data_IF_542736471770
#
_entry.id   IF_542736471770
#
_cell.length_a   1.000
_cell.length_b   1.000
_cell.length_c   1.000
_cell.angle_alpha   90.00
_cell.angle_beta   90.00
_cell.angle_gamma   90.00
#
_symmetry.space_group_name_H-M   'P 1'
#
loop_
_entity.id
_entity.type
_entity.pdbx_description
1 polymer ?
#
# COMPACT_ATOMS: atom_id res chain seq x y z
N UNK A 1 12.13 21.05 6.92
CA UNK A 1 12.86 19.59 7.37
C UNK A 1 13.56 18.97 6.07
N UNK A 2 15.10 18.75 5.86
CA UNK A 2 15.41 17.56 5.40
C UNK A 2 16.11 16.66 5.84
N UNK A 3 15.85 15.68 5.63
CA UNK A 3 16.35 14.88 6.59
C UNK A 3 18.20 14.20 5.20
N UNK A 4 19.34 14.66 6.03
CA UNK A 4 20.12 14.17 5.53
C UNK A 4 20.55 12.88 6.04
N UNK A 5 20.98 11.71 5.56
CA UNK A 5 21.29 10.49 5.55
C UNK A 5 22.86 10.70 5.04
N UNK A 6 23.52 10.24 6.65
CA UNK A 6 25.03 9.77 6.28
C UNK A 6 25.03 8.26 6.88
N UNK A 7 25.26 7.40 6.46
CA UNK A 7 26.10 5.98 5.97
C UNK A 7 27.35 6.05 6.19
N UNK A 8 28.19 5.58 7.22
CA UNK A 8 29.27 5.09 6.80
C UNK A 8 29.20 3.42 6.30
N UNK A 9 29.90 3.64 5.24
CA UNK A 9 29.93 2.18 4.47
C UNK A 9 31.20 1.48 4.95
N UNK A 10 30.81 0.26 5.82
CA UNK A 10 31.96 -0.96 6.06
C UNK A 10 32.22 -1.50 4.61
N UNK A 11 33.19 -2.05 4.11
CA UNK A 11 33.92 -2.52 2.78
C UNK A 11 33.23 -4.02 2.72
N UNK A 12 32.77 -4.08 0.80
CA UNK A 12 32.69 -5.45 0.01
C UNK A 12 31.29 -6.31 -0.02
N UNK A 13 30.80 -5.97 -1.55
CA UNK A 13 30.48 -7.02 -1.98
C UNK A 13 28.71 -6.36 -1.96
N UNK A 14 28.36 -5.05 -2.13
CA UNK A 14 26.94 -4.91 -2.49
C UNK A 14 26.76 -4.89 -3.85
N UNK A 15 26.19 -5.80 -4.58
CA UNK A 15 25.41 -5.58 -5.71
C UNK A 15 24.68 -4.20 -5.82
N UNK A 16 25.03 -2.72 -6.45
CA UNK A 16 24.07 -1.59 -6.64
C UNK A 16 22.81 -1.90 -6.04
N UNK A 17 21.90 -1.47 -4.88
CA UNK A 17 21.04 -1.43 -4.83
C UNK A 17 20.06 -1.32 -5.69
N UNK A 18 19.38 -1.87 -6.17
CA UNK A 18 17.88 -1.51 -7.38
C UNK A 18 17.54 -0.52 -7.15
N UNK A 19 17.76 0.21 -8.77
CA UNK A 19 16.53 1.59 -8.14
C UNK A 19 15.43 1.40 -7.81
N UNK A 20 15.09 2.23 -7.04
CA UNK A 20 13.35 2.51 -6.37
C UNK A 20 12.54 2.78 -7.08
N UNK A 21 11.86 3.32 -7.49
CA UNK A 21 10.87 4.30 -7.90
C UNK A 21 9.88 4.35 -7.15
N UNK A 22 8.77 5.68 -6.63
CA UNK A 22 7.72 5.67 -6.03
C UNK A 22 6.67 5.32 -6.85
N UNK A 23 5.81 4.42 -6.16
CA UNK A 23 4.52 3.64 -6.71
C UNK A 23 3.92 4.84 -6.98
N UNK A 24 3.05 5.59 -8.29
CA UNK A 24 2.43 6.09 -8.96
C UNK A 24 1.29 6.35 -9.04
N UNK A 25 0.35 4.78 -8.02
CA UNK A 25 -1.03 4.35 -8.13
C UNK A 25 -1.35 4.76 -6.53
N UNK A 26 -0.19 4.83 -5.75
CA UNK A 26 -0.76 5.40 -3.95
C UNK A 26 0.14 6.54 -3.62
N UNK A 27 0.78 7.17 -4.75
CA UNK A 27 1.98 8.60 -4.57
C UNK A 27 3.18 8.20 -3.37
N UNK A 28 3.38 7.04 -3.46
CA UNK A 28 4.41 6.86 -2.38
C UNK A 28 3.77 6.58 -0.83
N UNK A 29 2.37 6.35 -0.85
CA UNK A 29 1.88 6.13 0.55
C UNK A 29 1.85 4.38 0.74
N UNK A 30 1.74 3.91 -0.15
CA UNK A 30 1.66 2.18 0.26
C UNK A 30 -0.05 2.31 0.43
N UNK A 31 -0.49 3.15 0.24
CA UNK A 31 -2.39 3.26 0.45
C UNK A 31 -3.21 3.25 -0.45
N UNK A 32 -4.15 2.99 -0.84
CA UNK A 32 -5.10 3.63 -1.53
C UNK A 32 -6.91 3.21 -1.39
N UNK A 33 -7.84 4.60 -1.18
CA UNK A 33 -8.48 4.69 -0.59
C UNK A 33 -9.05 3.47 -0.94
N UNK A 34 -10.40 2.96 -0.41
CA UNK A 34 -11.07 1.92 -0.04
C UNK A 34 -11.93 1.71 -1.23
N UNK A 35 -12.16 1.22 -2.81
CA UNK A 35 -13.00 1.71 -3.69
C UNK A 35 -13.93 1.03 -3.38
N UNK A 36 -14.47 0.38 -2.06
CA UNK A 36 -15.87 0.18 -1.97
C UNK A 36 -16.90 1.33 -1.11
N UNK A 37 -15.83 1.88 -0.26
CA UNK A 37 -16.77 2.60 0.72
C UNK A 37 -16.57 3.79 0.72
N UNK A 38 -15.32 3.95 -0.31
CA UNK A 38 -14.99 5.11 -0.63
C UNK A 38 -14.69 6.55 0.36
N UNK A 39 -13.47 5.93 1.48
CA UNK A 39 -13.49 5.99 2.76
C UNK A 39 -14.38 5.98 3.71
N UNK A 40 -15.55 5.78 3.69
CA UNK A 40 -16.47 6.34 4.91
C UNK A 40 -16.50 5.27 5.94
N UNK A 41 -15.67 3.81 5.65
CA UNK A 41 -15.87 2.83 6.61
C UNK A 41 -16.63 1.81 6.25
N UNK A 42 -17.92 2.36 6.28
CA UNK A 42 -19.08 1.42 5.82
C UNK A 42 -19.66 0.88 4.76
N UNK A 43 -20.40 0.03 4.83
CA UNK A 43 -21.09 -0.30 3.76
C UNK A 43 -22.38 0.37 3.10
N UNK A 44 -22.48 0.91 1.95
CA UNK A 44 -22.88 1.94 1.38
C UNK A 44 -24.63 1.03 0.89
N UNK A 45 -24.36 0.17 0.93
CA UNK A 45 -25.78 -1.27 0.55
C UNK A 45 -25.35 -2.22 0.91
N UNK A 46 -26.91 -3.11 1.01
CA UNK A 46 -26.28 -4.50 1.30
C UNK A 46 -25.42 -5.21 -0.06
N UNK A 47 -24.20 -6.35 0.47
CA UNK A 47 -23.34 -7.05 -0.24
C UNK A 47 -23.87 -8.22 -0.05
N UNK A 48 -23.41 -8.72 -1.38
CA UNK A 48 -23.88 -10.82 -1.05
C UNK A 48 -24.77 -11.21 -0.71
N UNK A 49 -26.26 -10.97 -1.22
CA UNK A 49 -27.45 -11.46 -0.33
C UNK A 49 -27.40 -10.60 1.08
N UNK A 50 -26.85 -9.47 1.66
CA UNK A 50 -27.16 -9.16 2.58
C UNK A 50 -26.38 -9.89 3.87
N UNK A 51 -25.21 -10.75 3.58
CA UNK A 51 -24.25 -11.45 4.05
C UNK A 51 -23.79 -10.19 4.92
N UNK A 52 -23.10 -9.16 4.25
CA UNK A 52 -22.39 -7.35 4.59
C UNK A 52 -23.42 -6.76 4.31
N UNK A 53 -24.54 -5.75 5.56
CA UNK A 53 -25.44 -4.99 5.71
C UNK A 53 -24.71 -3.66 5.27
N UNK A 54 -25.61 -2.69 4.93
CA UNK A 54 -25.77 -1.19 4.61
C UNK A 54 -25.64 -0.77 6.26
N UNK A 55 -24.93 -0.06 6.56
CA UNK A 55 -24.18 0.80 7.75
C UNK A 55 -23.18 -0.58 8.43
N UNK A 56 -23.24 -1.17 8.29
CA UNK A 56 -22.31 -2.34 8.86
C UNK A 56 -20.16 -1.99 8.20
N UNK A 57 -19.61 -1.91 8.98
CA UNK A 57 -17.89 -1.86 8.51
C UNK A 57 -18.26 -2.57 7.18
N UNK A 58 -17.57 -1.58 6.25
CA UNK A 58 -16.88 -2.19 5.17
C UNK A 58 -16.47 -3.17 4.60
N UNK A 59 -17.05 -4.35 4.03
CA UNK A 59 -17.08 -5.75 3.86
C UNK A 59 -15.27 -5.85 3.10
N UNK A 60 -14.84 -4.97 2.42
CA UNK A 60 -13.30 -5.24 2.00
C UNK A 60 -12.43 -4.47 2.98
N UNK A 61 -12.41 -3.19 3.40
CA UNK A 61 -11.77 -2.61 4.09
C UNK A 61 -11.65 -2.85 5.65
N UNK A 62 -13.31 -3.48 5.94
CA UNK A 62 -13.07 -4.10 7.30
C UNK A 62 -13.12 -2.81 8.48
N UNK A 63 -13.50 -1.34 8.15
CA UNK A 63 -13.62 -0.44 8.64
C UNK A 63 -12.36 0.86 8.54
N UNK A 64 -11.72 0.39 7.71
CA UNK A 64 -10.18 1.01 7.81
C UNK A 64 -10.07 2.26 6.99
N UNK A 65 -10.91 2.32 6.15
CA UNK A 65 -11.16 3.68 4.90
C UNK A 65 -10.24 3.20 3.72
N UNK A 66 -8.95 2.66 3.96
CA UNK A 66 -7.87 2.65 2.63
C UNK A 66 -7.92 0.96 2.86
N UNK A 67 -7.24 0.54 1.67
CA UNK A 67 -6.64 -0.75 1.33
C UNK A 67 -5.02 -0.67 0.93
N UNK A 68 -4.65 -1.82 1.12
CA UNK A 68 -3.05 -1.96 0.73
C UNK A 68 -2.78 -1.63 -0.99
N UNK A 69 -2.32 -0.68 -1.32
CA UNK A 69 -1.51 -0.58 -2.63
C UNK A 69 -1.05 -2.11 -3.27
N UNK A 70 -2.04 -2.44 -4.40
CA UNK A 70 -1.56 -3.83 -4.94
C UNK A 70 -0.44 -3.85 -5.83
N UNK A 71 -0.13 -2.47 -5.89
CA UNK A 71 0.77 -2.56 -7.25
C UNK A 71 2.48 -2.22 -6.62
N UNK A 72 2.22 -2.10 -5.59
CA UNK A 72 3.69 -1.90 -4.45
C UNK A 72 3.69 -2.89 -2.83
N UNK A 73 2.39 -3.51 -3.11
CA UNK A 73 2.12 -4.70 -1.95
C UNK A 73 2.21 -3.66 -0.70
N UNK A 74 1.89 -2.48 -0.42
CA UNK A 74 2.33 -1.54 0.56
C UNK A 74 3.68 -1.40 1.00
N UNK A 75 4.54 -0.77 -0.32
CA UNK A 75 5.82 -0.77 0.18
C UNK A 75 5.89 1.09 -0.19
N UNK A 76 4.96 1.50 -1.24
CA UNK A 76 5.05 2.84 -1.43
C UNK A 76 5.90 3.55 -2.56
N UNK A 77 6.60 2.09 -3.32
CA UNK A 77 8.04 2.17 -3.86
C UNK A 77 8.01 0.43 -4.77
N UNK A 78 7.96 0.61 -5.89
CA UNK A 78 8.38 -0.15 -7.19
C UNK A 78 9.92 -0.52 -7.38
N UNK A 79 10.31 -1.97 -7.62
CA UNK A 79 12.14 -2.31 -7.49
C UNK A 79 12.77 -2.82 -6.34
N UNK A 80 11.86 -2.76 -5.38
CA UNK A 80 12.97 -3.58 -3.95
C UNK A 80 11.84 -4.91 -3.80
N UNK A 81 12.30 -5.71 -2.75
CA UNK A 81 11.91 -7.24 -2.45
C UNK A 81 10.50 -6.75 -2.76
N UNK A 82 10.02 -5.94 -1.95
CA UNK A 82 8.27 -6.12 -1.90
C UNK A 82 7.27 -5.81 -2.50
N UNK A 83 7.69 -5.42 -3.85
CA UNK A 83 7.34 -4.70 -5.37
C UNK A 83 7.93 -5.54 -6.88
N UNK A 84 8.88 -6.57 -6.30
CA UNK A 84 9.05 -7.34 -6.99
C UNK A 84 9.42 -8.57 -7.20
N UNK A 85 9.74 -9.60 -8.25
CA UNK A 85 9.73 -10.86 -7.80
C UNK A 85 11.48 -10.97 -7.42
N UNK A 86 11.62 -12.34 -6.45
CA UNK A 86 12.78 -12.47 -6.16
C UNK A 86 13.00 -13.47 -7.25
N UNK A 87 14.75 -13.24 -8.16
CA UNK A 87 15.04 -14.13 -8.51
C UNK A 87 15.70 -15.19 -8.09
#
# INVERSE_FOLDING_TARGET
LLCSHSQAAGADNQAPKPKSVICTDCDGNGAVQCSQCKGSGVNPVDFFNGQFKAGDSCWLCGGKQDMLCGNCNGAGFIGGFMSTFDE
#
